data_IF_440319750610
#
_entry.id   IF_440319750610
#
_cell.length_a   1.000
_cell.length_b   1.000
_cell.length_c   1.000
_cell.angle_alpha   90.00
_cell.angle_beta   90.00
_cell.angle_gamma   90.00
#
_symmetry.space_group_name_H-M   'P 1'
#
loop_
_entity.id
_entity.type
_entity.pdbx_description
1 polymer ?
#
# COMPACT_ATOMS: atom_id res chain seq x y z
N UNK A 1 49.87 14.12 15.29
CA UNK A 1 51.35 13.90 14.84
C UNK A 1 51.06 14.18 13.36
N UNK A 2 51.83 15.02 12.84
CA UNK A 2 51.34 15.81 11.07
C UNK A 2 52.71 14.87 10.59
N UNK A 3 52.19 14.45 9.42
CA UNK A 3 53.40 13.75 8.09
C UNK A 3 52.55 14.25 6.84
N UNK A 4 52.67 15.25 5.87
CA UNK A 4 52.36 15.50 4.49
C UNK A 4 52.93 15.81 3.56
N UNK A 5 53.25 14.79 2.75
CA UNK A 5 54.00 15.20 1.07
C UNK A 5 53.54 14.98 0.26
N UNK A 6 53.43 16.49 -0.44
CA UNK A 6 52.58 17.02 -2.01
C UNK A 6 54.49 16.47 -2.75
N UNK A 7 54.24 15.58 -4.05
CA UNK A 7 54.99 15.93 -5.28
C UNK A 7 53.59 16.11 -6.20
N UNK A 8 53.86 17.12 -7.01
CA UNK A 8 53.06 17.61 -7.84
C UNK A 8 53.66 16.57 -9.24
N UNK A 9 53.03 16.95 -10.46
CA UNK A 9 53.55 16.50 -12.07
C UNK A 9 52.59 16.28 -12.56
N UNK A 10 52.35 17.55 -13.53
CA UNK A 10 51.63 17.63 -15.22
C UNK A 10 50.22 16.74 -15.19
N UNK A 11 49.35 17.93 -15.61
CA UNK A 11 48.50 18.20 -16.45
C UNK A 11 48.09 17.45 -17.40
N UNK A 12 47.32 16.04 -17.36
CA UNK A 12 46.14 15.67 -18.94
C UNK A 12 45.06 15.84 -18.47
N UNK A 13 44.58 17.10 -18.91
CA UNK A 13 43.04 17.04 -19.13
C UNK A 13 42.27 16.08 -19.76
N UNK A 14 41.53 14.86 -19.07
CA UNK A 14 40.73 14.35 -19.62
C UNK A 14 39.54 15.22 -19.19
N UNK A 15 38.78 15.24 -20.10
CA UNK A 15 37.48 15.74 -19.54
C UNK A 15 36.99 14.70 -19.50
N UNK A 16 36.42 14.66 -18.12
CA UNK A 16 35.66 13.36 -17.74
C UNK A 16 33.77 13.75 -17.86
N UNK A 17 33.75 13.70 -19.16
CA UNK A 17 32.08 13.36 -19.52
C UNK A 17 31.40 13.10 -18.13
N UNK A 18 30.68 14.14 -17.38
CA UNK A 18 29.61 13.72 -16.52
C UNK A 18 28.82 13.23 -16.92
N UNK A 19 28.42 11.79 -17.09
CA UNK A 19 27.20 11.64 -17.37
C UNK A 19 26.18 11.64 -16.37
N UNK A 20 25.64 12.73 -16.36
CA UNK A 20 24.33 13.18 -15.77
C UNK A 20 23.60 11.56 -15.93
N UNK A 21 23.12 10.83 -14.54
CA UNK A 21 22.07 10.78 -14.73
C UNK A 21 20.77 11.19 -15.18
N UNK A 22 20.10 11.01 -16.80
CA UNK A 22 18.86 11.44 -16.65
C UNK A 22 17.92 10.29 -16.27
N UNK A 23 17.64 11.00 -14.75
CA UNK A 23 16.99 10.77 -13.67
C UNK A 23 15.50 10.96 -15.20
N UNK A 24 14.87 10.24 -15.31
CA UNK A 24 13.81 10.47 -16.27
C UNK A 24 12.83 11.80 -15.41
N UNK A 25 13.15 12.96 -15.73
CA UNK A 25 11.95 13.40 -15.41
C UNK A 25 10.85 12.96 -16.15
N UNK A 26 9.99 12.35 -15.18
CA UNK A 26 8.35 12.05 -15.38
C UNK A 26 8.01 13.09 -15.82
N UNK A 27 7.64 13.25 -16.84
CA UNK A 27 6.68 14.07 -16.91
C UNK A 27 5.61 14.23 -16.29
N UNK A 28 5.49 14.18 -14.68
CA UNK A 28 4.19 14.62 -13.78
C UNK A 28 3.91 16.37 -14.59
N UNK A 29 3.14 15.97 -15.67
CA UNK A 29 1.46 16.32 -15.21
C UNK A 29 1.20 15.84 -13.84
N UNK A 30 1.96 16.78 -13.16
CA UNK A 30 0.57 16.61 -11.94
C UNK A 30 -0.67 17.03 -12.63
N UNK A 31 -1.45 16.28 -13.05
CA UNK A 31 -2.93 16.45 -13.42
C UNK A 31 -3.60 17.55 -12.05
N UNK A 32 -3.22 18.92 -12.25
CA UNK A 32 -3.76 19.72 -11.43
C UNK A 32 -5.50 19.25 -11.50
N UNK A 33 -5.62 18.80 -10.35
CA UNK A 33 -7.07 18.55 -10.01
C UNK A 33 -8.00 19.87 -10.49
N UNK A 34 -8.23 19.96 -11.25
CA UNK A 34 -8.58 21.33 -12.06
C UNK A 34 -9.99 21.50 -10.93
N UNK A 35 -9.89 22.64 -9.97
CA UNK A 35 -10.33 22.48 -8.99
C UNK A 35 -12.02 22.52 -9.24
N UNK A 36 -12.86 21.46 -9.08
CA UNK A 36 -14.39 21.53 -9.77
C UNK A 36 -14.35 20.33 -10.78
N UNK A 37 -13.90 19.61 -11.59
CA UNK A 37 -14.13 18.26 -12.15
C UNK A 37 -14.00 17.10 -10.69
N UNK A 38 -15.28 16.43 -11.00
CA UNK A 38 -15.29 15.11 -10.01
C UNK A 38 -14.71 14.12 -10.31
N UNK A 39 -13.73 13.14 -9.60
CA UNK A 39 -13.07 13.00 -10.04
C UNK A 39 -13.10 11.09 -10.82
N UNK A 40 -14.19 10.66 -10.28
CA UNK A 40 -14.92 9.96 -11.06
C UNK A 40 -14.69 9.97 -12.62
N UNK A 41 -15.13 11.32 -12.63
CA UNK A 41 -15.60 11.52 -14.51
C UNK A 41 -14.44 12.33 -14.64
N UNK A 42 -13.06 12.21 -14.25
CA UNK A 42 -11.29 12.42 -14.86
C UNK A 42 -11.36 11.66 -15.10
N UNK A 43 -11.44 10.38 -14.50
CA UNK A 43 -10.97 8.23 -14.81
C UNK A 43 -11.60 8.48 -15.83
N UNK A 44 -12.99 8.18 -15.81
CA UNK A 44 -13.88 8.21 -17.02
C UNK A 44 -13.43 8.61 -18.30
N UNK A 45 -13.02 9.85 -18.23
CA UNK A 45 -12.16 10.71 -19.53
C UNK A 45 -11.34 10.42 -19.67
N UNK A 46 -10.46 9.37 -19.23
CA UNK A 46 -8.91 9.03 -19.18
C UNK A 46 -8.97 7.26 -19.93
N UNK A 47 -10.12 6.77 -18.80
CA UNK A 47 -10.88 5.55 -19.81
C UNK A 47 -10.62 5.79 -21.19
N UNK A 48 -11.46 6.28 -21.55
CA UNK A 48 -12.30 6.59 -22.92
C UNK A 48 -11.06 6.82 -23.75
N UNK A 49 -9.90 7.88 -23.17
CA UNK A 49 -9.00 7.90 -24.08
C UNK A 49 -8.05 6.87 -23.81
N UNK A 50 -8.17 5.42 -23.39
CA UNK A 50 -7.12 4.77 -23.86
C UNK A 50 -5.94 4.76 -22.27
N UNK A 51 -6.36 5.35 -21.72
CA UNK A 51 -5.03 5.89 -20.23
C UNK A 51 -5.40 4.84 -19.39
N UNK A 52 -5.08 3.70 -19.35
CA UNK A 52 -5.01 2.38 -18.36
C UNK A 52 -4.18 2.78 -17.27
N UNK A 53 -3.26 3.99 -16.57
CA UNK A 53 -2.16 4.05 -15.89
C UNK A 53 -2.37 5.73 -15.63
N UNK A 54 -2.49 5.71 -14.07
CA UNK A 54 -2.24 7.15 -13.73
C UNK A 54 -1.74 7.22 -12.39
N UNK A 55 -2.06 8.33 -11.69
CA UNK A 55 -1.68 8.51 -10.44
C UNK A 55 -2.49 8.48 -8.99
N UNK A 56 -1.85 7.68 -8.28
CA UNK A 56 -2.97 6.57 -7.57
C UNK A 56 -3.72 7.30 -6.51
N UNK A 57 -3.31 9.03 -6.44
CA UNK A 57 -4.16 9.99 -5.55
C UNK A 57 -5.58 10.42 -6.54
N UNK A 58 -5.62 9.97 -7.75
CA UNK A 58 -7.03 10.68 -8.81
C UNK A 58 -7.55 9.66 -8.23
N UNK A 59 -6.97 7.58 -8.30
CA UNK A 59 -8.12 6.62 -8.06
C UNK A 59 -8.77 7.10 -6.93
N UNK A 60 -7.62 7.13 -5.65
CA UNK A 60 -8.08 6.97 -4.37
C UNK A 60 -9.58 8.24 -4.47
N UNK A 61 -9.21 9.51 -4.87
CA UNK A 61 -9.95 10.92 -4.77
C UNK A 61 -11.35 10.63 -5.79
N UNK A 62 -11.51 9.59 -6.58
CA UNK A 62 -12.58 8.52 -7.43
C UNK A 62 -13.43 8.00 -5.98
N UNK A 63 -13.02 7.17 -5.63
CA UNK A 63 -13.53 5.99 -4.50
C UNK A 63 -13.78 6.66 -3.29
N UNK A 64 -13.13 7.95 -2.82
CA UNK A 64 -13.45 8.81 -1.95
C UNK A 64 -14.90 9.89 -2.57
N UNK A 65 -14.92 10.01 -3.45
CA UNK A 65 -16.07 10.63 -3.89
C UNK A 65 -17.56 9.99 -4.08
N UNK A 66 -17.77 8.92 -4.35
CA UNK A 66 -19.06 7.73 -3.91
C UNK A 66 -19.38 8.06 -2.58
N UNK A 67 -20.57 8.71 -2.80
CA UNK A 67 -21.62 9.32 -1.59
C UNK A 67 -22.38 7.62 -1.09
N UNK A 68 -22.28 7.71 0.13
CA UNK A 68 -22.96 6.79 1.53
C UNK A 68 -24.40 6.48 0.87
N UNK A 69 -24.86 5.31 0.22
CA UNK A 69 -26.24 4.93 0.25
C UNK A 69 -27.06 4.09 1.69
N UNK A 70 -26.93 5.02 2.48
CA UNK A 70 -27.19 4.27 3.59
C UNK A 70 -28.21 3.42 3.94
N UNK A 71 -29.27 3.46 2.75
CA UNK A 71 -30.71 2.38 2.98
C UNK A 71 -29.58 0.62 1.95
N UNK A 72 -28.85 1.12 1.27
CA UNK A 72 -28.16 -0.15 0.65
C UNK A 72 -26.88 -0.86 1.56
N UNK A 73 -26.04 0.31 2.27
CA UNK A 73 -25.60 0.32 2.67
C UNK A 73 -26.11 -0.83 4.04
N UNK A 74 -27.07 -0.39 4.97
CA UNK A 74 -27.42 -1.06 5.84
C UNK A 74 -28.02 -2.82 5.82
N UNK A 75 -28.63 -2.62 4.04
CA UNK A 75 -29.31 -3.90 3.76
C UNK A 75 -28.04 -4.98 3.10
N UNK A 76 -26.35 -4.29 2.94
CA UNK A 76 -25.53 -4.89 2.37
C UNK A 76 -25.35 -5.98 3.76
N UNK A 77 -24.80 -4.83 4.77
CA UNK A 77 -24.75 -5.26 6.40
C UNK A 77 -25.28 -6.52 6.34
N UNK A 78 -26.85 -6.01 6.53
CA UNK A 78 -27.81 -7.51 7.13
C UNK A 78 -27.81 -8.76 6.31
N UNK A 79 -27.04 -8.84 4.93
CA UNK A 79 -26.68 -9.25 3.59
C UNK A 79 -25.77 -10.61 4.45
N UNK A 80 -24.35 -9.49 4.67
CA UNK A 80 -23.15 -9.80 5.02
C UNK A 80 -23.36 -10.76 6.67
N UNK A 81 -23.96 -10.16 7.43
CA UNK A 81 -24.51 -11.14 8.55
C UNK A 81 -25.27 -12.06 8.19
N UNK A 82 -25.95 -12.29 7.35
CA UNK A 82 -26.47 -13.75 7.08
C UNK A 82 -25.96 -14.75 6.51
N UNK A 83 -24.29 -14.05 5.52
CA UNK A 83 -23.67 -15.12 5.41
C UNK A 83 -22.47 -15.80 6.18
N UNK A 84 -22.28 -14.90 7.41
CA UNK A 84 -21.29 -14.68 8.44
C UNK A 84 -21.25 -15.87 9.39
N UNK A 85 -22.89 -15.78 9.74
CA UNK A 85 -23.30 -16.63 10.99
C UNK A 85 -22.84 -17.82 10.54
N UNK A 86 -22.73 -18.75 9.06
CA UNK A 86 -21.87 -19.70 8.92
C UNK A 86 -20.36 -19.86 9.01
N UNK A 87 -19.89 -18.68 9.69
CA UNK A 87 -18.20 -19.03 9.94
C UNK A 87 -18.21 -19.66 11.11
N UNK A 88 -17.49 -20.42 11.34
CA UNK A 88 -17.85 -21.49 12.43
C UNK A 88 -17.09 -21.19 13.33
N UNK A 89 -15.89 -20.23 13.04
CA UNK A 89 -14.74 -19.72 14.41
C UNK A 89 -14.96 -18.51 14.81
N UNK A 90 -16.55 -17.72 14.18
CA UNK A 90 -16.92 -16.90 15.37
C UNK A 90 -16.46 -16.95 17.15
N UNK A 91 -17.02 -18.25 17.53
CA UNK A 91 -16.69 -18.16 19.25
C UNK A 91 -15.71 -18.22 19.43
N UNK A 92 -14.70 -18.40 19.04
CA UNK A 92 -13.17 -18.61 18.69
C UNK A 92 -12.56 -17.05 18.95
N UNK A 93 -13.09 -16.61 17.86
CA UNK A 93 -12.72 -14.88 17.81
C UNK A 93 -13.00 -13.86 18.52
N UNK A 94 -14.38 -14.23 19.02
CA UNK A 94 -14.86 -13.30 20.53
C UNK A 94 -14.58 -13.72 21.59
N UNK A 95 -14.25 -14.96 21.92
CA UNK A 95 -13.53 -15.53 23.08
C UNK A 95 -11.87 -16.30 23.12
N UNK A 96 -10.77 -15.61 22.46
CA UNK A 96 -10.00 -16.55 21.86
C UNK A 96 -9.14 -17.03 23.03
N UNK A 97 -9.25 -18.45 23.15
CA UNK A 97 -8.41 -18.98 24.16
C UNK A 97 -7.05 -18.79 24.75
N UNK A 98 -6.39 -19.23 25.63
CA UNK A 98 -5.12 -18.68 26.04
C UNK A 98 -4.22 -19.36 25.12
N UNK A 99 -3.41 -18.21 24.72
CA UNK A 99 -2.17 -18.18 23.54
C UNK A 99 -2.66 -18.09 22.26
N UNK A 100 -3.58 -17.63 21.97
CA UNK A 100 -4.09 -17.08 20.51
C UNK A 100 -2.82 -15.83 20.71
N UNK A 101 -2.80 -15.45 19.20
CA UNK A 101 -2.03 -14.47 19.20
C UNK A 101 -2.76 -13.23 19.09
N UNK A 102 -3.78 -13.11 18.46
CA UNK A 102 -4.54 -11.87 18.23
C UNK A 102 -5.27 -11.56 18.92
N UNK A 103 -6.15 -10.06 19.23
CA UNK A 103 -7.12 -9.65 20.02
C UNK A 103 -8.57 -10.20 19.47
N UNK A 104 -8.80 -10.36 20.76
CA UNK A 104 -10.25 -10.83 20.13
C UNK A 104 -11.18 -9.96 19.26
N UNK A 105 -12.11 -10.35 18.63
CA UNK A 105 -13.05 -9.95 17.92
C UNK A 105 -14.21 -10.42 17.71
N UNK A 106 -15.22 -9.71 17.96
CA UNK A 106 -16.90 -9.89 17.71
C UNK A 106 -17.26 -9.32 16.35
N UNK A 107 -17.28 -10.41 15.29
CA UNK A 107 -17.68 -9.91 13.77
C UNK A 107 -18.79 -9.58 13.68
N UNK A 108 -20.21 -9.98 14.61
CA UNK A 108 -21.62 -9.66 14.46
C UNK A 108 -22.06 -8.54 15.42
N UNK A 109 -21.29 -8.41 16.79
CA UNK A 109 -21.21 -6.59 16.99
C UNK A 109 -20.76 -5.86 16.62
N UNK A 110 -19.39 -5.89 16.14
CA UNK A 110 -18.52 -5.67 15.02
C UNK A 110 -19.55 -4.74 13.79
N UNK A 111 -20.26 -5.14 13.06
CA UNK A 111 -21.16 -5.35 11.84
C UNK A 111 -22.55 -4.51 12.50
N UNK A 112 -23.05 -4.53 13.74
CA UNK A 112 -24.13 -4.11 14.11
C UNK A 112 -23.58 -2.56 14.78
N UNK A 113 -22.25 -2.08 14.90
CA UNK A 113 -21.57 -1.37 15.21
C UNK A 113 -21.76 -0.30 13.77
N UNK A 114 -21.14 -0.95 12.71
CA UNK A 114 -20.28 0.08 11.48
C UNK A 114 -22.29 -0.05 10.64
N UNK A 115 -23.07 -0.59 11.01
CA UNK A 115 -24.17 -0.50 10.46
C UNK A 115 -25.20 0.47 11.12
N UNK A 116 -24.59 1.03 12.69
CA UNK A 116 -24.94 2.12 13.32
C UNK A 116 -24.76 3.42 13.19
N UNK A 117 -23.07 3.46 13.06
CA UNK A 117 -22.49 4.52 11.89
C UNK A 117 -22.55 4.78 10.96
N UNK A 118 -23.30 3.96 10.19
CA UNK A 118 -23.68 3.83 8.81
C UNK A 118 -25.42 4.95 9.19
N UNK A 119 -26.03 4.71 9.69
CA UNK A 119 -27.20 5.27 10.18
C UNK A 119 -26.91 6.46 10.59
N UNK A 120 -26.41 6.95 11.87
CA UNK A 120 -25.76 7.79 11.92
C UNK A 120 -25.09 9.15 11.13
N UNK A 121 -25.08 8.94 10.07
CA UNK A 121 -24.10 9.93 9.11
C UNK A 121 -22.79 9.93 9.57
N UNK A 122 -21.93 8.97 10.36
CA UNK A 122 -20.91 8.87 10.72
C UNK A 122 -20.01 8.84 9.16
N UNK A 123 -20.00 7.82 8.25
CA UNK A 123 -19.19 7.85 6.94
C UNK A 123 -19.70 9.04 6.27
N UNK A 124 -18.46 9.65 5.69
CA UNK A 124 -18.65 10.58 4.88
C UNK A 124 -18.52 10.78 3.51
N UNK A 125 -18.28 9.05 2.99
CA UNK A 125 -18.41 8.10 1.71
C UNK A 125 -18.34 6.86 1.69
N UNK A 126 -18.58 6.16 0.92
CA UNK A 126 -19.36 5.11 0.67
C UNK A 126 -17.66 3.83 0.98
N UNK A 127 -16.81 4.33 0.15
CA UNK A 127 -14.93 3.69 0.44
C UNK A 127 -14.95 3.48 1.85
N UNK A 128 -15.17 4.30 2.74
CA UNK A 128 -14.73 4.13 4.19
C UNK A 128 -16.00 3.09 5.05
N UNK A 129 -17.33 3.01 4.09
CA UNK A 129 -17.97 2.26 5.05
C UNK A 129 -17.13 0.77 4.64
N UNK A 130 -17.06 -0.07 3.21
CA UNK A 130 -16.84 -0.91 3.14
C UNK A 130 -15.12 -1.17 2.93
N UNK A 131 -14.48 -0.46 3.31
CA UNK A 131 -13.19 -0.49 3.99
C UNK A 131 -13.25 -1.00 5.30
N UNK A 132 -14.38 -0.46 6.30
CA UNK A 132 -14.12 -0.57 7.96
C UNK A 132 -14.78 -2.37 7.86
N UNK A 133 -15.76 -2.60 6.92
CA UNK A 133 -16.01 -3.46 6.55
C UNK A 133 -15.06 -4.79 6.28
N UNK A 134 -14.07 -4.25 5.71
CA UNK A 134 -13.08 -4.72 5.14
C UNK A 134 -11.87 -5.24 5.96
N UNK A 135 -11.50 -3.80 6.50
CA UNK A 135 -11.04 -4.42 7.69
C UNK A 135 -11.34 -5.74 9.25
N UNK A 136 -12.76 -5.39 9.18
CA UNK A 136 -13.15 -6.10 10.64
C UNK A 136 -12.89 -7.68 10.33
N UNK A 137 -12.64 -7.85 8.77
CA UNK A 137 -13.01 -9.18 8.55
C UNK A 137 -11.09 -9.76 8.29
N UNK A 138 -10.31 -8.75 7.85
CA UNK A 138 -9.14 -8.67 8.11
C UNK A 138 -8.14 -9.37 9.51
N UNK A 139 -9.03 -8.11 10.06
CA UNK A 139 -8.71 -8.56 11.83
C UNK A 139 -9.30 -9.92 12.56
N UNK A 140 -9.63 -11.04 11.57
CA UNK A 140 -10.13 -12.03 12.39
C UNK A 140 -8.86 -13.01 11.78
N UNK A 141 -7.94 -12.76 10.96
CA UNK A 141 -6.90 -12.94 10.67
C UNK A 141 -6.72 -14.82 10.27
N UNK A 142 -8.00 -15.05 9.60
CA UNK A 142 -8.48 -16.12 8.90
C UNK A 142 -8.74 -15.78 7.40
N UNK A 143 -7.68 -16.80 6.89
CA UNK A 143 -7.27 -16.40 5.28
C UNK A 143 -8.34 -17.08 4.16
N UNK A 144 -8.97 -17.83 4.89
CA UNK A 144 -10.30 -18.85 4.70
C UNK A 144 -11.64 -17.62 4.73
N UNK A 145 -11.48 -16.74 5.66
CA UNK A 145 -12.72 -16.23 5.72
C UNK A 145 -12.66 -14.31 4.83
N UNK A 146 -13.35 -14.30 3.94
CA UNK A 146 -13.22 -13.13 3.27
C UNK A 146 -14.20 -12.86 2.55
N UNK A 147 -14.37 -11.30 2.85
CA UNK A 147 -15.16 -10.38 2.12
C UNK A 147 -14.43 -9.85 1.47
N UNK A 148 -14.58 -9.16 0.04
CA UNK A 148 -14.25 -8.65 -1.07
C UNK A 148 -15.02 -7.09 -1.33
N UNK A 149 -14.78 -5.91 -0.74
CA UNK A 149 -15.48 -4.81 -0.76
C UNK A 149 -15.83 -4.71 -3.07
N UNK A 150 -17.17 -3.99 -3.27
CA UNK A 150 -16.86 -4.07 -5.10
C UNK A 150 -15.91 -3.03 -5.36
N UNK A 151 -16.05 -1.90 -4.58
CA UNK A 151 -15.56 -0.64 -4.85
C UNK A 151 -14.22 -0.55 -4.67
N UNK A 152 -13.84 -1.23 -4.41
CA UNK A 152 -11.85 -1.22 -4.08
C UNK A 152 -11.65 -2.40 -5.15
N UNK A 153 -12.43 -2.82 -6.00
CA UNK A 153 -12.39 -3.92 -7.26
C UNK A 153 -12.30 -2.84 -8.46
N UNK A 154 -12.43 -1.43 -8.58
CA UNK A 154 -12.32 -0.91 -10.00
C UNK A 154 -10.87 -0.66 -10.50
N UNK A 155 -10.20 -0.72 -9.19
CA UNK A 155 -8.69 -0.41 -9.79
C UNK A 155 -7.45 -1.31 -9.00
N UNK A 156 -6.69 -1.30 -9.93
CA UNK A 156 -5.37 -1.84 -9.33
C UNK A 156 -4.19 -1.19 -9.17
N UNK A 157 -4.10 -1.32 -7.83
CA UNK A 157 -2.97 -0.65 -7.25
C UNK A 157 -1.11 -1.20 -7.41
N UNK A 158 -0.63 -0.34 -8.03
CA UNK A 158 0.62 -0.69 -8.38
C UNK A 158 1.91 0.08 -7.87
N UNK A 159 3.23 -0.43 -7.18
CA UNK A 159 3.85 0.38 -6.92
C UNK A 159 4.85 -0.37 -7.90
N UNK A 160 6.03 0.74 -8.03
CA UNK A 160 7.21 0.70 -8.64
C UNK A 160 8.21 0.20 -7.88
N UNK A 161 8.23 -1.61 -8.47
CA UNK A 161 9.02 -2.50 -7.32
C UNK A 161 8.44 -3.04 -5.96
N UNK A 162 8.97 -4.15 -5.43
CA UNK A 162 8.59 -4.97 -4.67
C UNK A 162 9.84 -5.24 -3.38
N UNK A 163 9.27 -5.05 -2.43
CA UNK A 163 10.31 -5.10 -1.18
C UNK A 163 11.16 -7.11 -0.96
N UNK A 164 12.38 -7.19 -0.78
CA UNK A 164 12.46 -8.73 -0.63
C UNK A 164 12.87 -8.43 0.59
N UNK A 165 12.42 -9.50 1.22
CA UNK A 165 13.90 -9.83 2.90
C UNK A 165 14.54 -10.82 2.42
N UNK A 166 16.30 -10.27 2.21
CA UNK A 166 17.37 -11.14 2.03
C UNK A 166 18.35 -10.64 3.21
N UNK A 167 19.02 -12.52 3.28
CA UNK A 167 20.33 -12.42 4.42
C UNK A 167 21.35 -12.47 3.09
N UNK A 168 22.56 -11.68 3.34
CA UNK A 168 23.43 -11.93 2.66
C UNK A 168 24.49 -12.70 2.88
N UNK A 169 23.97 -13.92 3.47
CA UNK A 169 24.63 -15.35 4.40
C UNK A 169 23.90 -16.15 4.08
N UNK A 170 22.61 -15.74 4.27
CA UNK A 170 21.51 -16.67 4.86
C UNK A 170 21.68 -17.12 6.65
N UNK A 171 22.48 -16.67 7.01
CA UNK A 171 22.56 -16.69 8.29
C UNK A 171 22.03 -15.67 8.76
N UNK A 172 22.23 -14.83 8.75
CA UNK A 172 22.57 -13.09 9.26
C UNK A 172 20.95 -12.69 8.90
N UNK A 173 20.06 -11.86 9.96
CA UNK A 173 19.18 -11.08 9.80
C UNK A 173 18.88 -10.73 8.68
N UNK A 174 17.63 -10.84 8.04
CA UNK A 174 17.89 -10.49 6.68
C UNK A 174 17.42 -9.10 6.60
N UNK A 175 17.99 -8.21 5.43
CA UNK A 175 17.51 -6.60 5.30
C UNK A 175 16.33 -6.62 4.25
N UNK A 176 15.63 -5.28 4.33
CA UNK A 176 14.65 -5.32 3.37
C UNK A 176 15.66 -4.51 2.30
N UNK A 177 15.32 -5.31 0.61
CA UNK A 177 15.25 -4.42 -0.51
C UNK A 177 14.50 -4.38 -1.32
N UNK A 178 14.62 -3.21 -2.22
CA UNK A 178 14.34 -3.04 -3.30
C UNK A 178 14.46 -4.49 -4.66
N UNK A 179 13.47 -4.60 -5.43
CA UNK A 179 13.70 -5.66 -6.25
C UNK A 179 14.57 -4.92 -7.23
N UNK A 180 14.31 -4.06 -7.46
CA UNK A 180 15.26 -3.09 -8.88
C UNK A 180 16.70 -3.34 -8.37
N UNK A 181 16.96 -3.14 -6.76
CA UNK A 181 18.44 -3.22 -6.30
C UNK A 181 19.15 -4.88 -6.59
N UNK A 182 18.09 -5.71 -5.99
CA UNK A 182 18.25 -7.17 -6.20
C UNK A 182 18.50 -8.16 -7.59
N UNK A 183 17.93 -6.98 -9.08
CA UNK A 183 17.93 -6.85 -10.23
C UNK A 183 19.03 -6.56 -11.14
N UNK A 184 19.78 -5.46 -10.28
CA UNK A 184 20.67 -4.47 -10.76
C UNK A 184 21.64 -5.56 -10.42
N UNK A 185 21.80 -5.82 -8.78
CA UNK A 185 22.79 -7.01 -8.42
C UNK A 185 23.22 -8.25 -9.63
N UNK A 186 22.10 -8.83 -9.63
CA UNK A 186 21.76 -10.14 -11.16
C UNK A 186 22.26 -9.60 -12.32
N UNK A 187 22.03 -8.48 -12.75
CA UNK A 187 22.65 -8.05 -14.04
C UNK A 187 24.37 -7.76 -13.89
N UNK A 188 24.98 -7.50 -12.81
CA UNK A 188 25.85 -6.60 -12.90
C UNK A 188 26.87 -7.61 -12.14
N UNK A 189 28.48 -7.67 -12.17
CA UNK A 189 29.58 -8.06 -11.46
C UNK A 189 29.14 -7.86 -9.75
N UNK A 190 29.07 -8.18 -9.02
CA UNK A 190 28.42 -7.78 -8.00
C UNK A 190 29.40 -6.78 -6.93
N UNK A 191 30.82 -6.72 -7.55
CA UNK A 191 31.53 -5.96 -7.00
C UNK A 191 31.48 -4.32 -7.50
N UNK A 192 30.52 -4.32 -8.45
CA UNK A 192 30.14 -2.96 -9.28
C UNK A 192 29.06 -2.50 -8.59
N UNK A 193 27.80 -3.34 -8.05
CA UNK A 193 26.99 -2.56 -7.43
C UNK A 193 26.16 -3.31 -6.38
N UNK A 194 27.10 -2.79 -5.24
CA UNK A 194 26.64 -3.38 -3.85
C UNK A 194 25.06 -3.28 -3.50
N UNK A 195 23.98 -3.98 -3.49
CA UNK A 195 22.29 -3.61 -2.96
C UNK A 195 22.41 -2.70 -1.37
N UNK A 196 21.36 -1.96 -1.74
CA UNK A 196 21.12 -0.75 -0.19
C UNK A 196 20.06 -1.66 0.30
N UNK A 197 20.21 -1.81 1.76
CA UNK A 197 18.87 -1.92 2.39
C UNK A 197 17.75 -0.95 2.05
N UNK A 198 16.57 -0.77 2.04
CA UNK A 198 15.40 0.06 2.59
C UNK A 198 15.46 0.66 3.85
N UNK A 199 16.05 1.60 4.41
CA UNK A 199 16.15 2.36 5.41
C UNK A 199 14.64 2.85 6.21
N UNK A 200 13.68 3.57 5.12
CA UNK A 200 12.55 3.99 5.35
C UNK A 200 11.68 4.24 4.34
N UNK A 201 10.29 4.18 4.95
CA UNK A 201 8.97 4.00 3.53
C UNK A 201 8.08 5.29 4.47
N UNK A 202 8.07 6.28 3.67
CA UNK A 202 7.13 7.43 3.74
C UNK A 202 7.82 8.04 4.78
N UNK A 203 8.64 8.19 5.27
CA UNK A 203 10.01 8.61 6.59
C UNK A 203 9.72 7.96 7.45
N UNK A 204 8.93 6.62 7.78
CA UNK A 204 8.79 5.65 8.73
C UNK A 204 9.70 4.67 8.47
N UNK A 205 10.62 4.15 9.56
CA UNK A 205 11.98 3.00 9.42
C UNK A 205 11.16 2.06 8.92
N UNK A 206 11.97 1.12 8.12
CA UNK A 206 11.15 0.22 7.37
C UNK A 206 10.59 -0.88 8.35
N UNK A 207 11.66 -1.41 9.10
CA UNK A 207 11.17 -2.86 10.01
C UNK A 207 9.76 -1.72 11.15
N UNK A 208 9.43 -0.54 11.22
CA UNK A 208 7.91 -0.26 11.94
C UNK A 208 7.47 -0.25 11.09
N UNK A 209 7.78 0.41 9.49
CA UNK A 209 6.71 0.75 8.77
C UNK A 209 5.60 -0.89 8.68
N UNK A 210 6.76 -1.94 8.55
CA UNK A 210 6.10 -2.85 8.28
C UNK A 210 5.93 -3.97 9.07
N UNK A 211 5.62 -3.21 10.39
CA UNK A 211 5.14 -4.31 11.48
C UNK A 211 4.16 -3.49 12.22
N UNK A 212 3.61 -1.80 11.40
CA UNK A 212 2.28 -1.10 11.88
C UNK A 212 1.18 -2.21 11.80
N UNK A 213 0.14 -2.20 12.64
CA UNK A 213 -0.35 -3.37 13.02
C UNK A 213 -2.20 -2.66 11.77
#
# INVERSE_FOLDING_TARGET
MKLNTSSALDATIIALASLSSQGRAQNSNAGNVTSGVEPCALISALAAANVTTFEADIAMACLQSVPVDVAGDVDLIDGIKVLFQFQSTLPYLSDPSPGYLYSAVDIMASLDAIQADVQAGIYTNDYDVQMDIYNLVVSAYDFHFIWVPDLVTVFNWNRQGSLLSLSSDGLSLPNVYDSSDVKALAASNPSNYPPSPVTSINGVDTESWLNEP
#
